data_IF_159929735783
#
_entry.id   IF_159929735783
#
_cell.length_a   1.000
_cell.length_b   1.000
_cell.length_c   1.000
_cell.angle_alpha   90.00
_cell.angle_beta   90.00
_cell.angle_gamma   90.00
#
_symmetry.space_group_name_H-M   'P 1'
#
loop_
_entity.id
_entity.type
_entity.pdbx_description
1 polymer ?
#
# COMPACT_ATOMS: atom_id res chain seq x y z
N UNK A 1 28.60 12.29 -20.14
CA UNK A 1 27.41 11.76 -19.73
C UNK A 1 27.83 11.56 -18.43
N UNK A 2 26.89 11.92 -17.52
CA UNK A 2 27.25 11.30 -16.00
C UNK A 2 25.98 9.85 -16.23
N UNK A 3 26.49 9.29 -15.15
CA UNK A 3 25.83 7.78 -15.42
C UNK A 3 24.39 8.08 -14.35
N UNK A 4 23.34 7.82 -14.69
CA UNK A 4 22.98 7.59 -13.62
C UNK A 4 23.06 6.98 -12.27
N UNK A 5 22.45 7.76 -11.06
CA UNK A 5 22.53 7.44 -9.73
C UNK A 5 21.90 7.32 -8.68
N UNK A 6 21.63 6.48 -7.79
CA UNK A 6 20.10 7.12 -7.07
C UNK A 6 20.59 8.02 -5.90
N UNK A 7 19.70 9.03 -5.22
CA UNK A 7 20.77 10.12 -4.44
C UNK A 7 19.99 10.18 -3.20
N UNK A 8 18.94 9.32 -3.01
CA UNK A 8 18.48 9.32 -1.93
C UNK A 8 17.48 7.60 -1.85
N UNK A 9 16.60 7.20 -0.64
CA UNK A 9 15.71 6.34 -0.73
C UNK A 9 14.78 6.47 0.65
N UNK A 10 13.91 7.14 -0.02
CA UNK A 10 12.41 6.99 0.86
C UNK A 10 11.70 6.18 1.10
N UNK A 11 11.13 5.90 2.16
CA UNK A 11 10.18 4.87 2.64
C UNK A 11 9.22 5.05 3.55
N UNK A 12 8.34 4.35 3.64
CA UNK A 12 6.66 4.72 3.94
C UNK A 12 5.56 3.36 4.22
N UNK A 13 5.51 3.13 5.50
CA UNK A 13 4.24 1.35 5.43
C UNK A 13 2.85 2.45 5.86
N UNK A 14 1.77 1.41 6.17
CA UNK A 14 0.75 2.11 7.50
C UNK A 14 1.36 1.81 8.71
N UNK A 15 0.74 2.42 9.81
CA UNK A 15 0.57 2.26 10.99
C UNK A 15 0.22 0.88 11.56
N UNK A 16 -1.09 0.42 10.41
CA UNK A 16 -1.45 -1.16 11.71
C UNK A 16 -0.63 -1.70 11.20
N UNK A 17 0.17 -2.97 12.17
CA UNK A 17 1.02 -3.86 11.79
C UNK A 17 0.80 -5.12 12.49
N UNK A 18 0.41 -6.08 11.81
CA UNK A 18 0.02 -7.60 12.04
C UNK A 18 0.98 -8.60 11.89
N UNK A 19 1.16 -9.33 13.06
CA UNK A 19 2.30 -10.34 12.79
C UNK A 19 1.72 -11.27 11.90
N UNK A 20 2.66 -12.03 11.27
CA UNK A 20 2.00 -13.41 10.75
C UNK A 20 1.22 -14.44 11.69
N UNK A 21 1.49 -14.63 12.67
CA UNK A 21 0.62 -15.52 13.72
C UNK A 21 -0.99 -14.87 13.67
N UNK A 22 -0.90 -13.55 13.84
CA UNK A 22 -2.44 -13.04 13.65
C UNK A 22 -3.22 -12.65 12.55
N UNK A 23 -2.64 -13.00 11.63
CA UNK A 23 -2.73 -13.10 9.80
C UNK A 23 -3.20 -14.58 9.78
N UNK A 24 -2.71 -15.74 9.83
CA UNK A 24 -2.49 -16.66 9.94
C UNK A 24 -3.87 -16.70 10.91
N UNK A 25 -4.10 -16.76 11.85
CA UNK A 25 -5.05 -17.08 12.95
C UNK A 25 -6.48 -16.82 12.37
N UNK A 26 -6.47 -15.44 12.22
CA UNK A 26 -7.56 -14.75 11.51
C UNK A 26 -8.43 -15.44 9.78
N UNK A 27 -7.12 -15.73 9.53
CA UNK A 27 -7.73 -16.64 8.29
C UNK A 27 -7.99 -18.13 8.44
N UNK A 28 -7.55 -18.47 9.46
CA UNK A 28 -8.11 -19.82 9.86
C UNK A 28 -9.43 -20.16 10.88
N UNK A 29 -9.28 -19.39 11.23
CA UNK A 29 -10.86 -18.86 12.06
C UNK A 29 -11.97 -18.77 11.43
N UNK A 30 -12.02 -18.59 9.65
CA UNK A 30 -13.23 -18.41 9.18
C UNK A 30 -14.65 -19.11 8.88
N UNK A 31 -15.89 -18.51 8.97
CA UNK A 31 -16.75 -19.45 8.81
C UNK A 31 -16.58 -20.38 7.66
N UNK A 32 -16.62 -21.64 7.79
CA UNK A 32 -16.75 -22.65 6.75
C UNK A 32 -15.30 -23.12 6.23
N UNK A 33 -14.19 -22.99 7.46
CA UNK A 33 -12.58 -23.81 7.03
C UNK A 33 -13.25 -24.99 7.09
N UNK A 34 -12.49 -25.97 6.57
CA UNK A 34 -12.20 -27.21 6.41
C UNK A 34 -11.04 -27.69 7.66
N UNK A 35 -11.01 -28.78 8.13
CA UNK A 35 -9.53 -29.36 8.70
C UNK A 35 -8.02 -28.90 7.59
N UNK A 36 -8.81 -29.27 6.38
CA UNK A 36 -7.72 -29.48 5.50
C UNK A 36 -7.46 -27.96 5.36
N UNK A 37 -8.28 -27.21 4.93
CA UNK A 37 -8.03 -25.52 4.96
C UNK A 37 -7.44 -25.36 6.18
N UNK A 38 -7.57 -25.27 7.49
CA UNK A 38 -6.88 -24.99 8.12
C UNK A 38 -5.42 -25.45 8.27
N UNK A 39 -5.02 -26.52 7.95
CA UNK A 39 -3.59 -27.02 8.10
C UNK A 39 -2.73 -26.46 6.72
N UNK A 40 -3.65 -26.44 5.55
CA UNK A 40 -2.74 -25.57 4.49
C UNK A 40 -2.61 -23.95 4.99
N UNK A 41 -3.36 -23.69 5.24
CA UNK A 41 -3.72 -21.90 6.16
C UNK A 41 -2.35 -21.92 6.89
N UNK A 42 -2.20 -22.64 7.58
CA UNK A 42 -0.87 -22.84 8.88
C UNK A 42 0.58 -23.51 7.88
N UNK A 43 0.68 -24.25 6.90
CA UNK A 43 1.17 -24.30 6.07
C UNK A 43 2.06 -23.43 5.62
N UNK A 44 0.94 -22.45 4.89
CA UNK A 44 1.45 -21.30 3.92
C UNK A 44 1.94 -20.49 4.53
N UNK A 45 1.46 -20.06 6.21
CA UNK A 45 1.74 -18.76 6.94
C UNK A 45 2.91 -19.11 7.55
N UNK A 46 3.65 -20.20 7.84
CA UNK A 46 4.72 -20.69 9.38
C UNK A 46 6.11 -20.86 7.92
N UNK A 47 5.64 -21.34 6.79
CA UNK A 47 6.71 -21.27 6.07
C UNK A 47 7.14 -20.19 5.20
N UNK A 48 6.30 -18.90 5.59
CA UNK A 48 6.39 -17.61 4.18
C UNK A 48 7.56 -16.64 4.87
N UNK A 49 8.44 -16.59 5.58
CA UNK A 49 9.62 -16.35 6.42
C UNK A 49 9.31 -14.72 6.49
N UNK A 50 7.73 -14.33 6.76
CA UNK A 50 7.40 -13.41 7.66
C UNK A 50 6.95 -13.62 8.52
N UNK A 51 7.79 -12.17 9.10
CA UNK A 51 7.18 -12.02 10.63
C UNK A 51 6.23 -10.92 10.91
N UNK A 52 6.35 -9.98 10.24
CA UNK A 52 4.91 -8.47 9.90
C UNK A 52 4.93 -8.18 8.96
N UNK A 53 3.67 -7.92 8.62
CA UNK A 53 2.83 -6.90 7.55
C UNK A 53 2.54 -5.56 8.15
N UNK A 54 2.13 -4.93 7.12
CA UNK A 54 1.33 -3.65 7.29
C UNK A 54 0.45 -3.64 6.76
N UNK A 55 -0.52 -2.87 6.86
CA UNK A 55 -2.32 -2.65 5.91
C UNK A 55 -2.63 -0.99 6.45
N UNK A 56 -2.99 -0.81 5.06
CA UNK A 56 -3.87 0.30 5.49
C UNK A 56 -5.32 0.11 6.51
N UNK A 57 -5.32 -1.02 6.23
CA UNK A 57 -6.43 -1.64 6.79
C UNK A 57 -6.48 -1.74 8.21
N UNK A 58 -6.72 -0.64 9.21
CA UNK A 58 -6.44 -0.96 10.47
C UNK A 58 -7.46 -1.94 11.81
N UNK A 59 -9.04 -2.23 10.86
CA UNK A 59 -9.66 -3.24 11.48
C UNK A 59 -8.88 -4.34 11.50
N UNK A 60 -7.82 -4.79 10.18
CA UNK A 60 -7.47 -6.31 10.33
C UNK A 60 -6.60 -6.35 11.53
N UNK A 61 -5.85 -5.27 11.97
CA UNK A 61 -4.85 -5.66 13.15
C UNK A 61 -5.58 -5.31 14.77
N UNK A 62 -6.86 -4.05 14.87
CA UNK A 62 -7.73 -4.02 15.89
C UNK A 62 -8.54 -4.67 15.77
N UNK A 63 -9.08 -5.33 14.84
CA UNK A 63 -10.90 -5.21 14.72
C UNK A 63 -11.79 -4.18 14.91
N UNK A 64 -11.01 -2.92 14.41
CA UNK A 64 -12.08 -1.50 14.45
C UNK A 64 -10.98 -0.78 12.95
N UNK A 65 -11.67 -0.34 12.21
CA UNK A 65 -11.18 0.56 11.70
C UNK A 65 -11.40 2.45 11.99
N UNK A 66 -10.61 3.11 12.04
CA UNK A 66 -9.87 4.16 12.15
C UNK A 66 -10.78 5.15 12.10
N UNK A 67 -11.18 4.88 10.05
CA UNK A 67 -12.40 5.42 9.70
C UNK A 67 -13.23 4.60 9.12
N UNK A 68 -15.02 4.43 10.05
CA UNK A 68 -15.90 4.04 9.52
C UNK A 68 -15.79 3.32 8.25
N UNK A 69 -15.70 4.38 7.07
CA UNK A 69 -15.63 3.96 5.89
C UNK A 69 -15.01 3.08 5.24
N UNK A 70 -13.84 3.24 6.28
CA UNK A 70 -13.22 1.85 5.97
C UNK A 70 -13.29 0.33 6.34
N UNK A 71 -14.59 0.37 7.00
CA UNK A 71 -14.94 -1.07 8.03
C UNK A 71 -15.57 -2.17 6.84
N UNK A 72 -14.91 -2.39 5.84
CA UNK A 72 -15.40 -3.32 4.93
C UNK A 72 -14.74 -4.81 4.43
N UNK A 73 -13.84 -4.84 5.23
CA UNK A 73 -13.31 -6.25 5.21
C UNK A 73 -13.38 -7.38 6.07
N UNK A 74 -13.60 -6.95 7.28
CA UNK A 74 -13.86 -7.40 8.55
C UNK A 74 -14.88 -6.55 9.33
N UNK A 75 -15.90 -7.43 10.04
CA UNK A 75 -16.68 -7.63 10.45
C UNK A 75 -16.15 -7.49 12.06
N UNK A 76 -17.62 -7.08 12.90
CA UNK A 76 -17.10 -7.03 14.95
C UNK A 76 -16.81 -8.87 14.75
N UNK A 77 -17.60 -9.60 14.60
CA UNK A 77 -17.38 -10.95 14.81
C UNK A 77 -15.98 -11.51 14.57
N UNK A 78 -15.52 -10.44 13.77
CA UNK A 78 -14.02 -10.94 12.98
C UNK A 78 -14.04 -12.24 11.62
N UNK A 79 -15.31 -12.07 11.14
CA UNK A 79 -15.55 -12.25 9.70
C UNK A 79 -15.00 -11.80 8.51
N UNK A 80 -14.49 -12.17 7.44
CA UNK A 80 -13.56 -11.50 6.83
C UNK A 80 -14.48 -11.22 5.19
N UNK A 81 -14.74 -10.10 4.86
CA UNK A 81 -15.33 -9.95 4.03
C UNK A 81 -14.78 -10.22 2.40
N UNK A 82 -15.74 -9.74 1.59
CA UNK A 82 -15.11 -9.56 0.14
C UNK A 82 -16.04 -8.00 -0.14
N UNK A 83 -15.39 -7.12 -0.02
CA UNK A 83 -15.55 -6.13 -0.84
C UNK A 83 -15.79 -6.46 -2.60
N UNK A 84 -16.79 -5.66 -3.30
CA UNK A 84 -16.69 -5.17 -4.56
C UNK A 84 -14.92 -4.58 -4.77
N UNK A 85 -14.84 -4.71 -6.37
CA UNK A 85 -13.70 -3.89 -6.90
C UNK A 85 -14.14 -1.92 -7.12
N UNK A 86 -15.48 -1.81 -6.78
CA UNK A 86 -15.31 0.14 -6.71
C UNK A 86 -14.82 0.22 -5.16
N UNK A 87 -15.35 -0.28 -4.51
CA UNK A 87 -14.97 -0.30 -2.91
C UNK A 87 -13.69 -0.57 -2.60
N UNK A 88 -13.09 -1.35 -3.18
CA UNK A 88 -11.57 -1.58 -2.58
C UNK A 88 -10.67 -0.29 -3.55
N UNK A 89 -11.20 0.02 -4.42
CA UNK A 89 -10.41 0.96 -4.83
C UNK A 89 -10.66 2.42 -4.64
N UNK A 90 -11.82 2.84 -3.98
CA UNK A 90 -12.19 3.77 -3.57
C UNK A 90 -11.22 4.08 -2.06
N UNK A 91 -10.62 2.96 -1.16
CA UNK A 91 -10.35 3.05 -0.21
C UNK A 91 -8.54 2.84 -0.86
N UNK A 92 -8.28 2.31 -1.81
CA UNK A 92 -6.76 2.45 -2.37
C UNK A 92 -6.89 4.32 -2.33
N UNK A 93 -7.83 4.91 -3.52
CA UNK A 93 -7.64 6.49 -3.79
C UNK A 93 -7.59 7.09 -2.29
N UNK A 94 -8.05 6.52 -1.42
CA UNK A 94 -8.26 7.54 -0.04
C UNK A 94 -7.04 7.30 0.54
N UNK A 95 -6.08 6.27 0.34
CA UNK A 95 -4.81 5.61 1.52
C UNK A 95 -3.36 5.89 0.41
N UNK A 96 -3.28 5.10 -0.59
CA UNK A 96 -2.40 5.23 -1.35
C UNK A 96 -1.86 6.82 -1.62
N UNK A 97 -2.89 8.03 -1.78
CA UNK A 97 -1.81 9.43 -1.78
C UNK A 97 -0.96 10.25 -0.49
N UNK A 98 -1.33 9.49 0.30
CA UNK A 98 -0.64 10.16 1.71
C UNK A 98 0.75 9.03 1.87
N UNK A 99 0.39 7.76 1.23
CA UNK A 99 1.50 6.72 1.96
C UNK A 99 2.80 7.06 0.71
N UNK A 100 2.45 7.05 -0.79
CA UNK A 100 3.42 7.71 -1.59
C UNK A 100 4.02 9.00 -1.23
N UNK A 101 2.93 9.69 -0.83
CA UNK A 101 3.62 11.42 -1.03
C UNK A 101 4.55 11.29 1.05
N UNK A 102 4.35 10.60 1.64
CA UNK A 102 5.08 10.54 2.84
C UNK A 102 6.83 9.76 2.66
N UNK A 103 6.73 8.55 1.67
CA UNK A 103 7.89 8.17 0.95
C UNK A 103 8.93 9.48 -0.03
N UNK A 104 7.85 9.79 -0.43
CA UNK A 104 8.73 11.03 -1.62
C UNK A 104 9.18 11.91 -0.84
N UNK A 105 8.75 12.60 -0.32
CA UNK A 105 9.28 13.31 1.16
C UNK A 105 10.47 13.27 1.76
N UNK A 106 10.44 11.81 2.63
CA UNK A 106 11.42 11.37 3.18
C UNK A 106 12.76 11.26 2.30
N UNK A 107 12.46 10.82 0.63
CA UNK A 107 13.67 10.56 0.00
C UNK A 107 14.09 12.33 -0.50
N UNK A 108 12.92 12.99 -0.41
CA UNK A 108 13.75 14.97 -1.10
C UNK A 108 14.54 15.25 0.35
N UNK A 109 14.14 14.75 1.34
CA UNK A 109 14.65 15.31 2.68
C UNK A 109 16.15 14.95 2.87
N UNK A 110 16.24 13.39 2.66
CA UNK A 110 17.49 12.73 2.61
C UNK A 110 18.49 13.78 1.31
N UNK A 111 17.72 13.66 -0.03
CA UNK A 111 19.23 14.37 -0.84
C UNK A 111 18.93 15.45 -0.89
N UNK A 112 18.43 16.42 -0.05
CA UNK A 112 18.31 17.83 -0.05
C UNK A 112 18.21 18.40 -0.77
N UNK A 113 17.22 17.82 -1.53
CA UNK A 113 17.10 18.25 -2.90
C UNK A 113 15.64 19.49 -2.67
N UNK A 114 15.31 20.63 -3.50
CA UNK A 114 14.56 20.98 -3.37
C UNK A 114 13.19 20.40 -4.22
N UNK A 115 12.13 20.82 -4.11
CA UNK A 115 10.89 20.16 -4.96
C UNK A 115 10.74 21.29 -6.30
N UNK A 116 11.51 22.08 -6.43
CA UNK A 116 11.38 22.64 -7.45
C UNK A 116 12.51 22.30 -8.68
N UNK A 117 13.79 21.16 -8.08
CA UNK A 117 14.69 21.05 -9.15
C UNK A 117 14.11 18.82 -9.62
N UNK A 118 13.05 18.96 -9.07
CA UNK A 118 12.48 17.80 -9.71
C UNK A 118 12.06 18.38 -11.17
N UNK A 119 12.42 17.16 -11.94
CA UNK A 119 12.40 17.75 -13.69
C UNK A 119 11.29 16.32 -14.24
N UNK A 120 11.48 14.93 -13.43
CA UNK A 120 10.48 13.89 -13.74
C UNK A 120 9.83 13.67 -12.77
N UNK A 121 8.45 13.20 -12.78
CA UNK A 121 7.74 12.36 -11.82
C UNK A 121 7.56 10.74 -12.19
N UNK A 122 7.79 9.70 -12.05
CA UNK A 122 7.35 8.43 -12.60
C UNK A 122 6.94 7.52 -11.60
N UNK A 123 6.02 7.36 -11.35
CA UNK A 123 4.79 6.87 -10.35
C UNK A 123 4.52 5.23 -10.89
N UNK A 124 4.04 4.24 -9.65
CA UNK A 124 4.22 3.04 -10.45
C UNK A 124 3.64 1.94 -9.32
N UNK A 125 2.31 1.16 -9.94
CA UNK A 125 1.07 1.20 -8.59
C UNK A 125 1.04 -0.21 -9.41
N UNK A 126 0.24 -1.23 -8.65
CA UNK A 126 -0.76 -2.67 -9.35
C UNK A 126 -1.92 -2.69 -8.59
N UNK A 127 -1.99 -2.08 -7.58
CA UNK A 127 -3.56 -2.11 -6.46
C UNK A 127 -4.58 -1.34 -6.93
N UNK A 128 -4.16 -0.20 -7.16
CA UNK A 128 -5.92 0.57 -8.33
C UNK A 128 -5.91 1.58 -8.66
N UNK A 129 -6.57 2.20 -9.62
CA UNK A 129 -6.60 2.83 -10.65
C UNK A 129 -7.72 4.37 -10.47
N UNK A 130 -7.11 5.62 -10.68
CA UNK A 130 -8.22 6.75 -10.50
C UNK A 130 -7.13 7.59 -11.01
N UNK A 131 -8.23 8.75 -11.48
CA UNK A 131 -7.68 9.81 -12.61
C UNK A 131 -8.47 10.79 -11.97
N UNK A 132 -7.59 11.99 -11.91
CA UNK A 132 -6.03 12.56 -12.49
C UNK A 132 -5.04 11.27 -11.69
N UNK A 133 -4.36 10.67 -11.95
CA UNK A 133 -3.84 9.75 -11.56
C UNK A 133 -2.54 9.80 -9.91
N UNK A 134 -1.81 8.64 -9.86
CA UNK A 134 -1.08 8.90 -9.02
C UNK A 134 0.00 9.89 -9.47
N UNK A 135 0.20 10.10 -10.32
CA UNK A 135 1.52 10.93 -10.91
C UNK A 135 1.09 12.33 -10.40
N UNK A 136 0.36 12.81 -11.34
CA UNK A 136 -1.01 14.34 -10.66
C UNK A 136 -1.01 14.84 -9.35
N UNK A 137 -1.42 13.81 -8.83
CA UNK A 137 -1.68 13.57 -7.09
C UNK A 137 -0.50 14.22 -6.40
N UNK A 138 0.59 13.12 -6.68
CA UNK A 138 1.87 13.51 -6.30
C UNK A 138 2.70 14.90 -6.43
N UNK A 139 2.58 15.56 -7.59
CA UNK A 139 2.78 16.21 -8.04
C UNK A 139 2.22 17.46 -7.13
N UNK A 140 1.00 17.44 -7.10
CA UNK A 140 0.13 18.49 -5.97
C UNK A 140 0.40 18.29 -4.96
N UNK A 141 0.69 17.37 -4.60
CA UNK A 141 0.74 16.83 -2.66
C UNK A 141 1.99 16.92 -2.28
N UNK A 142 3.39 17.10 -3.20
CA UNK A 142 4.55 17.70 -2.83
C UNK A 142 5.22 18.88 -3.62
N UNK A 143 4.08 19.85 -4.15
CA UNK A 143 3.72 21.58 -4.57
C UNK A 143 5.01 21.10 -5.51
N UNK A 144 5.22 20.26 -6.52
CA UNK A 144 6.33 20.13 -7.87
C UNK A 144 5.81 21.13 -8.73
N UNK A 145 6.86 21.68 -9.87
CA UNK A 145 6.22 22.49 -10.70
C UNK A 145 5.27 22.06 -11.31
N UNK A 146 4.26 22.71 -12.51
CA UNK A 146 3.59 22.57 -13.07
C UNK A 146 3.86 21.82 -14.30
N UNK A 147 4.97 22.00 -14.85
CA UNK A 147 5.67 21.60 -16.16
C UNK A 147 6.55 20.23 -15.90
N UNK A 148 6.59 19.53 -14.99
CA UNK A 148 7.53 18.41 -14.47
C UNK A 148 6.48 17.51 -15.50
N UNK A 149 8.10 16.47 -15.92
CA UNK A 149 7.02 15.65 -16.46
C UNK A 149 6.63 14.52 -15.84
N UNK A 150 5.78 13.83 -16.81
CA UNK A 150 4.89 12.58 -15.47
C UNK A 150 4.58 11.43 -16.50
N UNK A 151 4.85 10.03 -15.79
CA UNK A 151 4.58 8.99 -15.89
C UNK A 151 4.05 8.04 -15.38
N UNK A 152 2.80 7.31 -15.16
CA UNK A 152 2.14 6.13 -14.40
C UNK A 152 2.21 5.10 -14.94
N UNK A 153 2.65 3.93 -14.53
CA UNK A 153 3.12 2.47 -14.92
C UNK A 153 2.25 1.91 -14.06
N UNK A 154 1.23 1.73 -14.59
CA UNK A 154 0.15 0.94 -13.88
C UNK A 154 0.78 -0.57 -14.19
N UNK A 155 -0.10 -1.20 -13.33
CA UNK A 155 -0.32 -3.01 -14.00
C UNK A 155 0.94 -3.62 -14.01
N UNK A 156 1.82 -3.15 -13.86
CA UNK A 156 2.85 -4.08 -14.30
C UNK A 156 3.52 -5.23 -13.10
N UNK A 157 3.01 -5.05 -11.85
CA UNK A 157 3.28 -6.55 -10.85
C UNK A 157 4.35 -6.04 -10.28
N UNK A 158 5.19 -6.92 -9.75
CA UNK A 158 6.03 -7.08 -8.77
C UNK A 158 7.38 -6.62 -9.75
N UNK A 159 7.55 -6.51 -10.92
CA UNK A 159 9.15 -6.26 -11.70
C UNK A 159 8.95 -4.59 -12.04
N UNK A 160 7.92 -4.19 -11.69
CA UNK A 160 7.67 -2.82 -12.12
C UNK A 160 8.64 -1.78 -11.47
N UNK A 161 9.41 -1.68 -10.33
CA UNK A 161 10.66 -1.17 -10.25
C UNK A 161 11.85 -1.14 -10.66
N UNK A 162 12.00 -2.44 -11.76
CA UNK A 162 13.21 -2.89 -12.61
C UNK A 162 13.53 -1.65 -13.41
#
# INVERSE_FOLDING_TARGET
MAAPRIVAIGTAVPTARLTQDEVRDMFAAQPGTSRLTQRLIHAAFDAADIETRHSVLSQLASGQADDPSDALFRDAAGTLHAPTTGERNDLYLQHAPGLYARAARAALSEARVSASEITHVVTVSCTGFFAPGPDYRLVRDLDLRADVERYHLGFIGCAAAL
#
